data_IF_417751260292
#
_entry.id   IF_417751260292
#
_cell.length_a   1.000
_cell.length_b   1.000
_cell.length_c   1.000
_cell.angle_alpha   90.00
_cell.angle_beta   90.00
_cell.angle_gamma   90.00
#
_symmetry.space_group_name_H-M   'P 1'
#
loop_
_entity.id
_entity.type
_entity.pdbx_description
1 polymer ?
#
# COMPACT_ATOMS: atom_id res chain seq x y z
N UNK A 1 16.39 -10.75 0.26
CA UNK A 1 15.95 -9.98 -1.25
C UNK A 1 14.64 -9.79 -1.09
N UNK A 2 13.56 -9.09 -1.36
CA UNK A 2 12.22 -9.71 -1.17
C UNK A 2 11.54 -8.26 -1.52
N UNK A 3 11.99 -7.63 -2.60
CA UNK A 3 10.93 -6.54 -2.75
C UNK A 3 9.59 -7.17 -3.92
N UNK A 4 8.42 -7.12 -3.99
CA UNK A 4 7.69 -7.17 -4.50
C UNK A 4 8.02 -6.38 -5.92
N UNK A 5 8.06 -7.27 -6.96
CA UNK A 5 7.96 -7.14 -8.19
C UNK A 5 7.06 -5.44 -8.85
N UNK A 6 7.72 -4.62 -9.40
CA UNK A 6 6.94 -3.81 -10.16
C UNK A 6 6.20 -4.47 -10.60
N UNK A 7 4.97 -3.90 -10.96
CA UNK A 7 3.29 -4.14 -10.95
C UNK A 7 2.83 -4.88 -10.10
N UNK A 8 3.09 -5.71 -8.68
CA UNK A 8 2.39 -6.36 -8.30
C UNK A 8 1.63 -5.67 -7.78
N UNK A 9 0.19 -6.08 -7.35
CA UNK A 9 -0.74 -5.10 -6.88
C UNK A 9 -1.01 -5.89 -5.34
N UNK A 10 -1.93 -4.86 -4.51
CA UNK A 10 -1.69 -5.94 -2.93
C UNK A 10 -3.55 -5.68 -2.59
N UNK A 11 -4.16 -6.26 -2.45
CA UNK A 11 -5.24 -5.29 -1.73
C UNK A 11 -4.56 -5.55 -0.28
N UNK A 12 -4.97 -4.23 0.52
CA UNK A 12 -4.93 -4.24 1.85
C UNK A 12 -6.49 -3.66 2.29
N UNK A 13 -6.94 -4.55 3.31
CA UNK A 13 -7.77 -4.21 4.61
C UNK A 13 -7.36 -3.39 5.61
N UNK A 14 -8.17 -2.52 5.58
CA UNK A 14 -7.73 -1.59 6.98
C UNK A 14 -8.96 -1.57 7.99
N UNK A 15 -8.98 -1.34 8.93
CA UNK A 15 -10.25 -1.08 9.32
C UNK A 15 -11.86 0.05 8.82
N UNK A 16 -11.09 0.70 8.27
CA UNK A 16 -12.03 1.56 7.50
C UNK A 16 -12.46 1.59 6.24
N UNK A 17 -11.54 1.14 5.08
CA UNK A 17 -11.54 0.84 3.95
C UNK A 17 -10.52 0.10 3.30
N UNK A 18 -11.00 -0.62 2.40
CA UNK A 18 -10.22 -1.79 1.55
C UNK A 18 -9.14 -0.85 0.65
N UNK A 19 -7.73 -0.62 0.26
CA UNK A 19 -6.76 -0.26 -0.87
C UNK A 19 -6.27 -1.26 -1.06
N UNK A 20 -6.25 -0.96 -2.66
CA UNK A 20 -5.65 -1.92 -3.79
C UNK A 20 -3.74 -0.73 -3.85
N UNK A 21 -3.57 -1.37 -3.88
CA UNK A 21 -1.91 -0.88 -3.72
C UNK A 21 -0.94 -1.45 -5.04
N UNK A 22 -0.32 -1.12 -5.64
CA UNK A 22 0.18 -1.51 -6.92
C UNK A 22 1.73 -1.48 -6.81
N UNK A 23 2.41 -1.69 -7.09
CA UNK A 23 4.09 -1.53 -6.50
C UNK A 23 4.26 -1.20 -7.89
N UNK A 24 5.06 0.76 -7.97
CA UNK A 24 5.81 1.27 -8.76
C UNK A 24 7.40 0.71 -8.93
N UNK A 25 7.68 0.50 -7.80
CA UNK A 25 9.34 0.78 -7.77
C UNK A 25 9.70 1.96 -7.03
N UNK A 26 11.17 2.03 -6.85
CA UNK A 26 11.56 2.94 -6.44
C UNK A 26 11.10 3.74 -5.12
N UNK A 27 10.12 2.71 -4.08
CA UNK A 27 9.81 3.49 -3.29
C UNK A 27 8.49 4.19 -3.72
N UNK A 28 7.80 4.01 -4.44
CA UNK A 28 6.38 4.61 -5.13
C UNK A 28 5.16 3.32 -5.25
N UNK A 29 4.23 3.85 -5.11
CA UNK A 29 3.04 2.94 -5.44
C UNK A 29 1.85 3.73 -5.35
N UNK A 30 1.14 2.97 -6.67
CA UNK A 30 -0.90 3.54 -7.00
C UNK A 30 -1.05 3.12 -5.96
N UNK A 31 -2.03 4.09 -5.22
CA UNK A 31 -2.78 3.59 -3.90
C UNK A 31 -4.13 3.75 -4.74
N UNK A 32 -5.79 2.91 -4.15
CA UNK A 32 -6.77 3.27 -4.71
C UNK A 32 -7.84 2.84 -3.35
N UNK A 33 -8.91 3.38 -3.78
CA UNK A 33 -9.94 2.58 -2.76
C UNK A 33 -10.54 3.40 -1.53
N UNK A 34 -9.89 4.86 -1.27
CA UNK A 34 -10.56 5.52 0.01
C UNK A 34 -11.14 6.33 -1.03
N UNK A 35 -12.99 6.50 -0.17
CA UNK A 35 -13.25 7.60 -1.62
C UNK A 35 -13.21 9.09 -1.39
N UNK A 36 -12.28 9.85 -0.43
CA UNK A 36 -12.09 11.03 -0.08
C UNK A 36 -10.79 11.75 -0.79
N UNK A 37 -9.91 10.37 -0.14
CA UNK A 37 -8.64 10.43 -0.40
C UNK A 37 -7.67 10.04 -1.69
N UNK A 38 -8.02 8.50 -1.91
CA UNK A 38 -7.65 7.98 -2.94
C UNK A 38 -9.60 7.59 -3.94
N UNK A 39 -9.56 8.38 -4.75
CA UNK A 39 -10.91 7.66 -5.92
C UNK A 39 -10.78 7.08 -6.81
N UNK A 40 -9.57 7.30 -7.45
CA UNK A 40 -8.76 6.67 -8.55
C UNK A 40 -7.30 6.53 -7.91
N UNK A 41 -6.89 5.60 -8.85
CA UNK A 41 -5.27 5.29 -8.57
C UNK A 41 -4.39 6.46 -8.35
N UNK A 42 -3.74 6.53 -7.26
CA UNK A 42 -2.77 8.05 -6.90
C UNK A 42 -1.42 7.31 -6.76
N UNK A 43 -0.26 7.69 -7.19
CA UNK A 43 0.61 7.55 -7.50
C UNK A 43 0.99 8.27 -6.45
N UNK A 44 1.56 7.38 -5.03
CA UNK A 44 1.95 8.24 -3.46
C UNK A 44 3.65 7.49 -3.64
N UNK A 45 4.56 7.79 -2.56
CA UNK A 45 5.70 7.99 -2.32
C UNK A 45 5.20 6.64 -0.64
N UNK A 46 5.49 5.61 -0.22
CA UNK A 46 5.09 5.01 0.22
C UNK A 46 6.17 4.46 0.77
N UNK A 47 6.16 4.78 2.76
CA UNK A 47 7.30 5.17 2.97
C UNK A 47 6.77 3.42 4.22
N UNK A 48 6.04 3.08 3.61
CA UNK A 48 5.58 1.60 4.75
C UNK A 48 5.00 1.22 5.34
N UNK A 49 4.90 0.69 6.55
CA UNK A 49 4.12 0.57 7.79
C UNK A 49 5.09 0.95 9.17
N UNK A 50 4.98 1.56 10.09
CA UNK A 50 5.38 2.34 11.31
C UNK A 50 5.20 1.49 12.37
N UNK A 51 6.26 0.91 12.83
CA UNK A 51 6.50 -0.02 14.20
C UNK A 51 6.38 -1.37 13.64
N UNK A 52 7.77 -1.64 12.81
CA UNK A 52 8.60 -2.85 12.68
C UNK A 52 9.56 -2.46 12.63
N UNK A 53 10.61 -3.56 12.91
CA UNK A 53 12.22 -3.30 13.41
C UNK A 53 12.64 -3.26 11.88
N UNK A 54 12.34 -3.12 10.56
CA UNK A 54 13.24 -3.35 9.71
C UNK A 54 12.48 -2.56 8.39
N UNK A 55 12.89 -1.30 8.44
CA UNK A 55 13.23 -0.29 7.80
C UNK A 55 13.17 -0.68 6.06
N UNK A 56 13.52 -1.36 6.26
CA UNK A 56 14.47 -2.17 4.61
C UNK A 56 13.04 -2.96 3.85
N UNK A 57 12.46 -3.05 4.55
CA UNK A 57 10.91 -3.81 3.50
C UNK A 57 9.88 -2.35 2.88
N UNK A 58 10.04 -1.53 1.95
CA UNK A 58 9.44 -0.96 1.30
C UNK A 58 8.23 -2.28 0.91
N UNK A 59 6.99 -1.78 1.17
CA UNK A 59 5.58 -2.61 1.50
C UNK A 59 5.65 -3.69 2.20
N UNK A 60 6.55 -3.96 3.60
CA UNK A 60 5.96 -4.53 4.67
C UNK A 60 4.85 -3.89 4.96
N UNK A 61 3.94 -4.22 4.75
CA UNK A 61 2.20 -3.59 5.20
C UNK A 61 2.13 -4.86 6.07
N UNK A 62 2.09 -5.17 7.69
CA UNK A 62 1.63 -6.24 8.31
C UNK A 62 0.69 -5.59 8.92
N UNK A 63 -0.59 -6.87 8.79
CA UNK A 63 -1.39 -6.80 9.82
C UNK A 63 -1.31 -6.31 10.96
N UNK A 64 -2.23 -5.65 12.04
CA UNK A 64 -1.82 -4.80 13.51
C UNK A 64 -1.10 -3.57 13.03
N UNK A 65 -0.41 -3.26 11.76
CA UNK A 65 -0.14 -1.84 12.05
C UNK A 65 -0.43 -0.73 10.95
N UNK A 66 0.03 -0.09 10.95
CA UNK A 66 -1.21 1.24 9.84
C UNK A 66 -0.05 1.42 8.92
N UNK A 67 -0.54 1.54 7.98
CA UNK A 67 0.42 2.07 6.68
C UNK A 67 -0.08 3.71 6.65
N UNK A 68 1.81 4.03 6.25
CA UNK A 68 1.78 5.54 6.11
C UNK A 68 2.10 5.52 4.50
N UNK A 69 1.75 6.62 3.77
CA UNK A 69 2.39 6.90 2.69
C UNK A 69 2.16 8.77 2.62
N UNK A 70 2.60 9.00 1.54
CA UNK A 70 2.60 10.90 1.05
C UNK A 70 1.92 11.02 -0.03
N UNK A 71 0.74 11.56 0.23
CA UNK A 71 -0.36 12.23 -1.11
C UNK A 71 0.17 13.04 -1.60
N UNK A 72 0.44 13.13 -3.04
CA UNK A 72 0.89 14.58 -3.95
C UNK A 72 0.05 15.66 -3.28
N UNK A 73 -1.47 15.41 -2.88
CA UNK A 73 -2.68 16.48 -2.56
C UNK A 73 -2.64 16.59 -0.93
N UNK A 74 -2.69 16.13 -0.46
CA UNK A 74 -3.26 15.88 1.43
C UNK A 74 -1.82 15.66 2.16
N UNK A 75 -0.74 15.30 1.57
CA UNK A 75 1.05 15.67 2.27
C UNK A 75 0.65 13.64 2.89
N UNK A 76 1.39 13.75 4.22
CA UNK A 76 1.40 12.15 4.81
C UNK A 76 0.13 11.93 5.52
N UNK A 77 -0.51 10.81 4.25
CA UNK A 77 -1.72 10.16 5.45
C UNK A 77 -1.40 8.83 6.15
N UNK A 78 -1.90 8.40 6.78
CA UNK A 78 -1.53 7.41 8.08
C UNK A 78 -3.08 6.66 8.30
N UNK A 79 -3.12 5.72 7.30
CA UNK A 79 -4.53 4.63 7.56
C UNK A 79 -4.83 3.84 8.86
N UNK A 80 -5.87 3.52 9.52
CA UNK A 80 -6.23 2.85 10.32
C UNK A 80 -5.34 1.36 10.48
N UNK A 81 -5.46 0.37 11.34
CA UNK A 81 -4.36 -0.60 11.72
C UNK A 81 -4.60 -1.50 10.06
N UNK A 82 -4.14 -2.36 9.70
CA UNK A 82 -4.02 -2.87 8.42
C UNK A 82 -4.89 -4.25 9.28
N UNK A 83 -5.97 -5.16 8.65
CA UNK A 83 -6.84 -6.56 9.41
C UNK A 83 -5.98 -7.37 8.53
N UNK A 84 -6.01 -7.09 7.14
CA UNK A 84 -5.52 -8.62 6.44
C UNK A 84 -4.58 -7.65 4.70
N UNK A 85 -3.88 -8.35 4.36
CA UNK A 85 -3.35 -7.98 3.08
C UNK A 85 -2.78 -9.57 2.16
N UNK A 86 -3.43 -9.08 0.97
CA UNK A 86 -4.06 -10.15 -0.04
C UNK A 86 -2.83 -9.56 -1.25
N UNK A 87 -1.72 -10.11 -1.84
CA UNK A 87 -1.46 -10.31 -3.54
C UNK A 87 -2.28 -10.69 -4.25
N UNK A 88 -2.57 -9.46 -5.01
CA UNK A 88 -3.60 -10.05 -6.49
C UNK A 88 -2.17 -10.14 -7.55
N UNK A 89 -2.05 -11.35 -7.57
CA UNK A 89 -1.47 -11.97 -8.85
C UNK A 89 -2.48 -11.28 -9.88
N UNK A 90 -1.22 -10.57 -10.97
CA UNK A 90 -2.07 -10.00 -12.06
C UNK A 90 -2.47 -11.28 -12.96
N UNK A 91 -3.49 -11.31 -13.17
CA UNK A 91 -4.26 -12.59 -13.91
C UNK A 91 -3.30 -13.48 -14.98
N UNK A 92 -2.92 -14.52 -14.73
CA UNK A 92 -2.53 -15.47 -16.13
C UNK A 92 -4.34 -15.82 -16.70
N UNK A 93 -4.57 -15.46 -17.25
CA UNK A 93 -5.70 -15.72 -18.23
C UNK A 93 -5.19 -17.04 -18.61
N UNK A 94 -5.98 -18.35 -18.37
CA UNK A 94 -5.87 -19.55 -18.52
C UNK A 94 -6.07 -19.51 -19.89
#
# INVERSE_FOLDING_TARGET
MDELPVGTMVEVKTGHSTYLVENRGEGKALISGHPTYCPTPVLVDLHGSVGGANMLKIWAIEPGLKMEFNHPKFGVIRTSRVHSVRELKPGLPS
#
